data_IF_102473084523
#
_entry.id   IF_102473084523
#
_cell.length_a   1.000
_cell.length_b   1.000
_cell.length_c   1.000
_cell.angle_alpha   90.00
_cell.angle_beta   90.00
_cell.angle_gamma   90.00
#
_symmetry.space_group_name_H-M   'P 1'
#
loop_
_entity.id
_entity.type
_entity.pdbx_description
1 polymer ?
#
# COMPACT_ATOMS: atom_id res chain seq x y z
N UNK A 1 24.93 26.79 12.11
CA UNK A 1 23.03 26.03 12.42
C UNK A 1 24.00 24.49 13.27
N UNK A 2 23.57 25.12 14.94
CA UNK A 2 23.90 23.83 15.88
C UNK A 2 23.32 22.40 15.80
N UNK A 3 23.59 21.61 15.16
CA UNK A 3 22.99 20.05 14.96
C UNK A 3 23.03 19.79 16.58
N UNK A 4 21.76 19.43 17.55
CA UNK A 4 22.17 18.76 18.83
C UNK A 4 22.69 17.63 18.68
N UNK A 5 23.61 17.38 19.50
CA UNK A 5 23.69 15.55 19.06
C UNK A 5 23.17 15.00 20.44
N UNK A 6 21.99 13.93 20.01
CA UNK A 6 21.73 12.85 21.01
C UNK A 6 22.70 12.19 21.55
N UNK A 7 22.59 12.32 22.79
CA UNK A 7 24.43 11.55 23.87
C UNK A 7 23.75 9.88 23.94
N UNK A 8 22.70 9.47 23.31
CA UNK A 8 22.88 8.33 23.22
C UNK A 8 22.78 7.46 22.19
N UNK A 9 22.62 8.04 21.02
CA UNK A 9 23.03 7.21 19.81
C UNK A 9 24.22 7.30 18.79
N UNK A 10 24.79 8.42 19.27
CA UNK A 10 26.10 8.71 18.52
C UNK A 10 25.58 8.92 17.46
N UNK A 11 24.59 9.67 16.36
CA UNK A 11 24.16 9.80 15.43
C UNK A 11 23.54 11.34 15.53
N UNK A 12 24.03 12.26 14.71
CA UNK A 12 24.35 13.59 14.38
C UNK A 12 22.69 13.17 13.49
N UNK A 13 21.28 13.21 14.14
CA UNK A 13 20.41 13.28 13.18
C UNK A 13 19.92 14.49 12.85
N UNK A 14 20.18 14.87 11.77
CA UNK A 14 19.37 16.00 11.44
C UNK A 14 18.45 15.76 10.39
N UNK A 15 17.23 15.69 10.24
CA UNK A 15 16.49 14.97 9.65
C UNK A 15 16.06 15.83 8.38
N UNK A 16 16.71 16.22 7.39
CA UNK A 16 16.53 17.25 6.32
C UNK A 16 16.20 16.22 5.35
N UNK A 17 16.09 15.58 4.81
CA UNK A 17 16.15 14.20 3.99
C UNK A 17 15.13 13.40 4.19
N UNK A 18 14.65 12.33 3.71
CA UNK A 18 14.38 11.26 3.62
C UNK A 18 14.78 10.15 2.73
N UNK A 19 16.06 9.32 2.91
CA UNK A 19 16.81 8.84 2.00
C UNK A 19 16.17 6.96 1.96
N UNK A 20 16.13 6.28 0.46
CA UNK A 20 15.85 5.37 0.43
C UNK A 20 16.31 4.60 -0.44
N UNK A 21 16.82 3.47 -0.52
CA UNK A 21 17.82 2.54 -1.06
C UNK A 21 16.60 1.12 -2.09
N UNK A 22 16.98 1.37 -3.55
CA UNK A 22 16.15 -0.10 -4.52
C UNK A 22 17.62 -0.69 -4.54
N UNK A 23 17.36 -1.52 -5.33
CA UNK A 23 17.91 -2.64 -5.94
C UNK A 23 19.38 -2.00 -6.68
N UNK A 24 18.79 -1.03 -7.32
CA UNK A 24 19.43 -0.33 -8.35
C UNK A 24 20.09 0.99 -8.77
N UNK A 25 19.18 1.82 -7.58
CA UNK A 25 18.70 2.92 -7.80
C UNK A 25 18.70 3.12 -6.13
N UNK A 26 19.33 4.98 -5.47
CA UNK A 26 19.38 5.25 -4.26
C UNK A 26 18.43 6.73 -4.30
N UNK A 27 17.52 7.31 -3.45
CA UNK A 27 16.49 8.26 -3.54
C UNK A 27 16.79 9.13 -2.39
N UNK A 28 17.43 10.58 -2.29
CA UNK A 28 16.85 11.31 -1.35
C UNK A 28 15.94 12.41 -1.81
N UNK A 29 14.51 11.95 -0.75
CA UNK A 29 13.73 12.72 -0.93
C UNK A 29 13.48 13.64 -0.01
N UNK A 30 13.04 15.35 -0.33
CA UNK A 30 12.82 16.24 0.82
C UNK A 30 10.92 17.05 0.36
N UNK A 31 10.18 16.23 1.33
CA UNK A 31 8.85 17.01 0.98
C UNK A 31 8.19 16.43 -0.54
N UNK A 32 8.48 15.27 -0.51
CA UNK A 32 8.33 14.59 -2.23
C UNK A 32 7.60 13.37 -2.22
N UNK A 33 6.57 13.82 -3.01
CA UNK A 33 5.54 12.74 -3.29
C UNK A 33 6.67 11.51 -4.35
N UNK A 34 6.23 10.02 -4.34
CA UNK A 34 7.19 9.32 -5.18
C UNK A 34 6.25 8.11 -5.86
N UNK A 35 6.45 7.56 -6.22
CA UNK A 35 6.01 6.19 -6.98
C UNK A 35 7.60 5.18 -7.26
N UNK A 36 7.65 4.43 -6.76
CA UNK A 36 8.90 3.45 -6.87
C UNK A 36 8.07 1.89 -7.16
N UNK A 37 8.96 1.62 -8.23
CA UNK A 37 8.83 0.04 -8.70
C UNK A 37 10.31 -1.05 -8.82
N UNK A 38 9.75 -2.07 -8.56
CA UNK A 38 10.68 -3.06 -8.28
C UNK A 38 10.55 -4.13 -8.34
N UNK A 39 10.58 -4.56 -10.06
CA UNK A 39 10.05 -5.79 -10.93
C UNK A 39 11.39 -6.78 -11.04
N UNK A 40 12.52 -6.78 -10.07
CA UNK A 40 13.63 -7.70 -10.06
C UNK A 40 14.82 -7.71 -11.08
N UNK A 41 14.14 -7.01 -12.56
CA UNK A 41 15.22 -6.36 -13.75
C UNK A 41 15.73 -4.97 -13.37
N UNK A 42 14.52 -4.09 -12.85
CA UNK A 42 14.61 -2.65 -12.85
C UNK A 42 13.59 -1.99 -11.89
N UNK A 43 14.56 -0.78 -11.46
CA UNK A 43 14.54 -0.06 -10.46
C UNK A 43 13.52 0.88 -11.09
N UNK A 44 12.75 1.43 -10.56
CA UNK A 44 11.98 2.58 -11.00
C UNK A 44 11.76 3.53 -10.33
N UNK A 45 11.64 5.46 -10.17
CA UNK A 45 10.83 5.92 -9.77
C UNK A 45 10.31 6.94 -10.49
N UNK A 46 9.08 7.91 -10.41
CA UNK A 46 8.39 8.63 -10.32
C UNK A 46 8.41 9.43 -9.45
N UNK A 47 8.23 10.67 -9.65
CA UNK A 47 7.80 11.78 -9.01
C UNK A 47 6.19 12.61 -9.43
N UNK A 48 5.58 12.38 -8.17
CA UNK A 48 3.85 12.78 -8.15
C UNK A 48 4.41 14.17 -7.90
N UNK A 49 4.69 14.84 -6.71
CA UNK A 49 5.19 15.84 -6.07
C UNK A 49 6.27 16.58 -5.57
N UNK A 50 7.11 17.36 -5.84
CA UNK A 50 8.34 18.15 -5.01
C UNK A 50 9.47 17.18 -6.01
N UNK A 51 10.78 17.19 -5.41
CA UNK A 51 12.15 17.14 -5.86
C UNK A 51 12.58 15.92 -5.23
N UNK A 52 13.26 15.10 -6.04
CA UNK A 52 13.94 13.40 -6.29
C UNK A 52 15.36 13.62 -6.46
N UNK A 53 16.45 13.50 -6.08
CA UNK A 53 17.99 13.36 -6.07
C UNK A 53 18.36 11.87 -6.06
N UNK A 54 18.22 11.22 -7.38
CA UNK A 54 18.19 9.52 -7.74
C UNK A 54 19.47 9.24 -7.87
N UNK A 55 20.00 7.99 -7.32
CA UNK A 55 21.74 7.68 -7.42
C UNK A 55 21.54 6.23 -8.13
N UNK A 56 21.87 6.58 -9.49
CA UNK A 56 22.65 5.34 -9.62
C UNK A 56 23.36 4.38 -9.16
N UNK A 57 23.45 3.00 -8.22
CA UNK A 57 24.09 2.52 -7.33
C UNK A 57 25.62 1.71 -8.11
N UNK A 58 25.19 1.39 -9.04
CA UNK A 58 26.07 0.54 -10.02
C UNK A 58 27.52 1.89 -10.69
N UNK A 59 27.06 3.31 -11.03
CA UNK A 59 27.68 4.03 -11.75
C UNK A 59 28.22 4.96 -10.46
N UNK A 60 26.90 5.48 -9.78
CA UNK A 60 27.17 6.87 -8.59
C UNK A 60 27.31 7.79 -9.16
N UNK A 61 26.36 7.88 -10.44
CA UNK A 61 25.84 9.02 -10.77
C UNK A 61 24.68 9.02 -10.94
N UNK A 62 24.64 10.43 -10.37
CA UNK A 62 22.82 11.27 -9.48
C UNK A 62 22.34 12.15 -10.16
N UNK A 63 20.82 12.35 -10.53
CA UNK A 63 20.08 12.72 -11.64
C UNK A 63 19.56 13.24 -10.69
N UNK A 64 19.04 14.20 -10.98
CA UNK A 64 18.13 15.57 -10.19
C UNK A 64 16.70 15.12 -10.66
N UNK A 65 15.19 14.55 -10.27
CA UNK A 65 14.14 14.75 -11.40
C UNK A 65 12.95 15.48 -10.25
N UNK A 66 12.10 15.76 -11.09
CA UNK A 66 10.43 16.82 -10.45
C UNK A 66 10.02 16.12 -10.71
N UNK A 67 8.67 16.52 -10.40
CA UNK A 67 7.22 16.69 -10.61
C UNK A 67 6.82 16.13 -12.46
N UNK A 68 5.93 15.02 -12.52
CA UNK A 68 5.75 14.75 -13.69
C UNK A 68 6.83 14.13 -14.30
N UNK A 69 8.27 14.03 -14.02
CA UNK A 69 9.31 12.96 -14.06
C UNK A 69 9.42 11.78 -13.81
N UNK A 70 10.27 10.76 -14.70
CA UNK A 70 10.27 9.66 -14.06
C UNK A 70 11.94 9.03 -14.25
N UNK A 71 12.59 8.16 -13.48
CA UNK A 71 13.65 7.26 -14.36
C UNK A 71 14.02 6.12 -13.94
N UNK A 72 14.81 5.18 -14.44
CA UNK A 72 14.38 3.35 -14.15
C UNK A 72 16.11 3.50 -14.33
N UNK A 73 16.63 2.31 -13.32
CA UNK A 73 17.96 2.10 -13.98
C UNK A 73 17.84 0.12 -13.61
N UNK A 74 18.82 -0.18 -14.98
CA UNK A 74 18.97 -1.90 -15.03
C UNK A 74 20.15 -1.87 -14.51
N UNK A 75 20.85 -3.38 -14.55
CA UNK A 75 22.07 -3.71 -14.56
C UNK A 75 22.87 -3.09 -15.59
N UNK A 76 22.33 -2.28 -16.67
CA UNK A 76 23.36 -1.56 -17.52
C UNK A 76 23.84 -0.37 -16.46
N UNK A 77 22.55 -0.19 -15.96
CA UNK A 77 22.85 1.38 -15.09
C UNK A 77 21.58 2.70 -15.28
N UNK A 78 21.73 3.59 -14.96
CA UNK A 78 20.43 4.33 -15.22
C UNK A 78 20.47 4.85 -16.64
N UNK A 79 19.46 4.74 -17.05
CA UNK A 79 18.53 5.22 -18.20
C UNK A 79 18.32 6.78 -18.65
N UNK A 80 17.35 7.49 -19.35
CA UNK A 80 16.84 8.89 -19.22
C UNK A 80 16.36 9.03 -18.47
N UNK A 81 15.86 10.22 -18.20
CA UNK A 81 14.79 10.88 -17.69
C UNK A 81 13.78 11.07 -18.48
N UNK A 82 11.86 10.37 -18.09
CA UNK A 82 10.86 10.54 -18.96
C UNK A 82 10.14 11.60 -18.12
N UNK A 83 9.28 11.88 -19.35
CA UNK A 83 7.70 12.51 -18.64
C UNK A 83 6.60 11.38 -18.51
N UNK A 84 5.81 11.44 -17.77
CA UNK A 84 4.78 10.46 -17.37
C UNK A 84 3.61 11.68 -16.83
N UNK A 85 2.59 10.91 -16.85
CA UNK A 85 0.86 12.19 -16.40
C UNK A 85 0.90 11.65 -15.06
N UNK A 86 0.88 12.61 -14.54
CA UNK A 86 0.96 12.28 -12.81
C UNK A 86 -0.88 12.06 -13.02
N UNK A 87 -1.59 12.63 -13.13
CA UNK A 87 -3.03 12.59 -13.12
C UNK A 87 -3.44 11.15 -13.53
N UNK A 88 -3.22 10.40 -14.54
CA UNK A 88 -3.50 9.41 -14.67
C UNK A 88 -3.24 8.03 -14.47
N UNK A 89 -1.60 8.52 -13.41
CA UNK A 89 -0.89 8.00 -12.30
C UNK A 89 -1.17 7.34 -11.03
N UNK A 90 -2.04 8.87 -10.48
CA UNK A 90 -2.94 9.02 -9.41
C UNK A 90 -4.27 8.25 -9.49
N UNK A 91 -4.73 8.45 -11.00
CA UNK A 91 -6.40 7.44 -11.04
C UNK A 91 -5.95 6.17 -10.78
N UNK A 92 -5.16 5.91 -11.28
CA UNK A 92 -4.66 4.14 -10.52
C UNK A 92 -4.63 3.88 -9.45
N UNK A 93 -4.26 4.44 -8.48
CA UNK A 93 -4.20 4.99 -7.19
C UNK A 93 -5.23 4.74 -6.64
N UNK A 94 -6.09 5.39 -7.30
CA UNK A 94 -6.92 5.79 -6.39
C UNK A 94 -8.09 4.55 -6.61
N UNK A 95 -8.24 3.68 -7.44
CA UNK A 95 -8.86 2.83 -7.63
C UNK A 95 -8.09 1.31 -6.98
N UNK A 96 -7.03 1.29 -6.49
CA UNK A 96 -6.91 0.06 -6.03
C UNK A 96 -6.84 0.81 -4.37
N UNK A 97 -6.71 1.85 -4.21
CA UNK A 97 -7.32 1.82 -2.71
C UNK A 97 -9.03 1.95 -2.61
N UNK A 98 -9.79 1.90 -3.28
CA UNK A 98 -11.06 1.31 -3.29
C UNK A 98 -11.10 0.14 -3.47
N UNK A 99 -10.46 -0.75 -4.29
CA UNK A 99 -10.70 -2.52 -4.20
C UNK A 99 -10.50 -2.58 -2.64
N UNK A 100 -9.13 -1.97 -1.85
CA UNK A 100 -8.47 -2.39 -0.81
C UNK A 100 -9.78 -2.44 0.34
N UNK A 101 -10.44 -0.75 0.36
CA UNK A 101 -11.80 -0.59 1.46
C UNK A 101 -12.80 -1.60 1.12
N UNK A 102 -13.05 -2.49 -0.53
CA UNK A 102 -14.41 -3.00 -0.29
C UNK A 102 -14.01 -4.36 0.17
N UNK A 103 -12.68 -5.17 0.66
CA UNK A 103 -12.19 -6.54 0.86
C UNK A 103 -12.55 -6.42 2.71
N UNK A 104 -12.39 -4.94 3.56
CA UNK A 104 -12.71 -5.12 4.35
C UNK A 104 -14.68 -4.97 5.28
N UNK A 105 -15.25 -4.87 4.21
CA UNK A 105 -16.84 -4.62 4.99
C UNK A 105 -17.98 -5.08 4.21
N UNK A 106 -17.95 -6.50 3.66
CA UNK A 106 -19.04 -7.61 3.70
C UNK A 106 -19.13 -8.95 4.03
N UNK A 107 -18.63 -8.76 5.71
CA UNK A 107 -19.25 -10.16 6.93
C UNK A 107 -20.82 -10.00 7.11
N UNK A 108 -21.87 -9.47 6.15
CA UNK A 108 -23.15 -9.64 6.34
C UNK A 108 -24.02 -11.13 6.72
N UNK A 109 -24.24 -10.59 7.70
CA UNK A 109 -25.00 -11.83 8.68
C UNK A 109 -24.99 -13.36 8.38
N UNK A 110 -24.02 -13.92 8.10
CA UNK A 110 -24.02 -15.78 8.33
C UNK A 110 -24.81 -16.52 9.03
N UNK A 111 -24.78 -15.74 10.29
CA UNK A 111 -25.33 -16.29 11.28
C UNK A 111 -27.00 -16.25 11.23
N UNK A 112 -27.25 -14.87 10.59
CA UNK A 112 -28.86 -15.46 10.21
C UNK A 112 -29.57 -16.32 9.72
N UNK A 113 -28.70 -16.75 8.51
CA UNK A 113 -28.97 -18.25 7.57
C UNK A 113 -28.72 -19.53 8.40
N UNK A 114 -27.47 -19.60 9.44
CA UNK A 114 -27.56 -20.82 10.34
C UNK A 114 -29.16 -20.72 11.50
N UNK A 115 -29.05 -19.58 12.28
CA UNK A 115 -30.00 -19.36 13.19
C UNK A 115 -31.51 -19.88 12.89
N UNK A 116 -31.71 -19.36 11.56
CA UNK A 116 -33.25 -19.44 11.27
C UNK A 116 -33.39 -20.84 10.75
N UNK A 117 -32.76 -21.31 10.36
CA UNK A 117 -33.49 -23.16 9.85
C UNK A 117 -33.54 -23.88 11.28
N UNK A 118 -32.61 -23.79 12.16
CA UNK A 118 -32.65 -24.58 13.38
C UNK A 118 -33.59 -24.30 14.59
N UNK A 119 -34.10 -22.79 14.36
CA UNK A 119 -35.16 -22.26 15.32
C UNK A 119 -36.57 -22.71 14.51
N UNK A 120 -36.65 -22.64 13.08
CA UNK A 120 -37.67 -23.34 12.72
C UNK A 120 -37.61 -24.81 13.04
N UNK A 121 -36.99 -25.49 12.85
CA UNK A 121 -36.55 -27.10 13.25
C UNK A 121 -37.61 -27.43 14.68
N UNK A 122 -37.07 -26.53 15.41
CA UNK A 122 -37.06 -26.83 17.11
C UNK A 122 -38.86 -26.60 16.87
N UNK A 123 -39.24 -25.25 16.40
CA UNK A 123 -40.65 -25.12 16.45
C UNK A 123 -41.47 -25.92 16.00
N UNK A 124 -40.88 -26.73 15.00
CA UNK A 124 -41.54 -27.61 14.35
C UNK A 124 -41.63 -29.16 15.19
N UNK A 125 -40.69 -29.46 15.66
CA UNK A 125 -41.05 -30.66 17.05
C UNK A 125 -41.59 -30.16 18.23
N UNK A 126 -41.86 -29.09 18.40
CA UNK A 126 -42.42 -28.80 19.70
C UNK A 126 -43.80 -28.87 19.77
N UNK A 127 -44.39 -28.60 18.45
CA UNK A 127 -45.64 -28.42 18.30
C UNK A 127 -46.36 -29.56 17.70
N UNK A 128 -45.14 -30.70 16.99
CA UNK A 128 -45.54 -32.44 16.81
C UNK A 128 -45.61 -32.85 18.11
N UNK A 129 -44.16 -32.43 18.97
CA UNK A 129 -44.95 -33.00 20.39
C UNK A 129 -45.54 -32.88 21.33
N UNK A 130 -46.43 -31.52 21.20
CA UNK A 130 -47.55 -31.39 21.65
C UNK A 130 -48.80 -31.74 21.38
N UNK A 131 -48.69 -31.73 20.25
CA UNK A 131 -50.16 -32.40 18.95
C UNK A 131 -50.28 -33.86 19.43
N UNK A 132 -49.04 -34.63 19.91
CA UNK A 132 -48.82 -35.70 20.61
C UNK A 132 -49.49 -36.10 21.79
N UNK A 133 -48.90 -34.99 22.56
CA UNK A 133 -49.46 -35.10 23.54
C UNK A 133 -51.21 -34.87 23.81
N UNK A 134 -51.57 -34.09 23.69
CA UNK A 134 -53.16 -33.50 23.18
C UNK A 134 -53.84 -35.40 22.62
N UNK A 135 -53.35 -35.87 22.27
CA UNK A 135 -54.15 -36.80 21.23
C UNK A 135 -53.82 -37.89 22.19
N UNK A 136 -53.09 -38.10 23.15
CA UNK A 136 -52.99 -39.36 24.07
C UNK A 136 -53.59 -38.83 25.60
N UNK A 137 -54.20 -37.75 25.61
CA UNK A 137 -54.90 -37.31 27.06
C UNK A 137 -56.94 -37.49 26.18
#
# INVERSE_FOLDING_TARGET
MLGTKDPKSGFNKEYDSFEMQMAKLSAKLKGTTVVVKEDGETSSIKVIEGVAEVTDIQTGKTVEISEGKMIAATDTGIGEVQAFDVNAENEKWQDFTDEIGKTGTNQKNYLYILVIPIILLATIIAVVLALKKKKSA
#
